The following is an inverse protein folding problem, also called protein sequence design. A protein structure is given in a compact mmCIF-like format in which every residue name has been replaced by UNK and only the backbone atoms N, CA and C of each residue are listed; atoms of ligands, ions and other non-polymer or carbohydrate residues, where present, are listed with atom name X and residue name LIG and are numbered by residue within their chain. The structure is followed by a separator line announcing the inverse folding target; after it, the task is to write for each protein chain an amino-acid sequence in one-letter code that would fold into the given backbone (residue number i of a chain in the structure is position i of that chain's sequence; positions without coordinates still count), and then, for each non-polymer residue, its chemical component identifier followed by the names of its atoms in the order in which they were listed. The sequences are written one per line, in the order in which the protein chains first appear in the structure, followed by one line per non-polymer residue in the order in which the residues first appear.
data_IF_735694222934
#
_entry.id   IF_735694222934
#
_cell.length_a   1.000
_cell.length_b   1.000
_cell.length_c   1.000
_cell.angle_alpha   90.00
_cell.angle_beta   90.00
_cell.angle_gamma   90.00
#
_symmetry.space_group_name_H-M   'P 1'
#
loop_
_entity.id
_entity.type
_entity.pdbx_description
1 polymer ?
#
# COMPACT_ATOMS: atom_id res chain seq x y z
N UNK A 1 -22.54 -29.84 35.33
CA UNK A 1 -20.95 -29.63 34.96
C UNK A 1 -20.85 -29.34 36.48
N UNK A 2 -19.11 -29.49 36.23
CA UNK A 2 -18.60 -29.58 37.47
C UNK A 2 -18.07 -27.69 37.53
N UNK A 3 -18.45 -26.90 36.56
CA UNK A 3 -18.19 -25.51 36.51
C UNK A 3 -19.55 -24.67 36.44
N UNK A 4 -20.25 -24.07 37.13
CA UNK A 4 -21.84 -23.56 36.65
C UNK A 4 -21.13 -22.03 35.94
N UNK A 5 -20.41 -22.27 34.40
CA UNK A 5 -20.26 -21.76 33.38
C UNK A 5 -21.06 -22.01 32.53
N UNK A 6 -21.31 -20.37 31.88
CA UNK A 6 -22.00 -19.96 30.93
C UNK A 6 -20.77 -20.37 29.64
N UNK A 7 -20.91 -21.50 28.97
CA UNK A 7 -19.66 -20.70 27.94
C UNK A 7 -20.18 -21.03 26.40
N UNK A 8 -19.85 -20.26 25.60
CA UNK A 8 -19.99 -19.94 24.26
C UNK A 8 -18.59 -20.21 23.31
N UNK A 9 -18.78 -20.71 22.07
CA UNK A 9 -17.70 -21.34 21.36
C UNK A 9 -18.12 -20.30 20.53
N UNK A 10 -17.34 -19.66 19.93
CA UNK A 10 -17.20 -18.90 18.98
C UNK A 10 -16.10 -19.32 17.68
N UNK A 11 -16.62 -19.14 16.49
CA UNK A 11 -15.10 -19.47 15.35
C UNK A 11 -14.95 -18.16 15.10
N UNK A 12 -13.41 -17.87 15.24
CA UNK A 12 -13.11 -16.77 14.97
C UNK A 12 -11.89 -16.47 13.60
N UNK A 13 -11.82 -15.67 12.86
CA UNK A 13 -11.15 -15.26 11.48
C UNK A 13 -9.30 -14.78 12.08
N UNK A 14 -8.85 -15.56 11.67
CA UNK A 14 -6.82 -14.97 11.62
C UNK A 14 -6.88 -13.72 12.04
N UNK A 15 -7.01 -13.22 11.24
CA UNK A 15 -6.88 -11.59 11.46
C UNK A 15 -7.63 -11.06 13.31
N UNK A 16 -9.28 -11.82 13.54
CA UNK A 16 -9.79 -11.39 15.06
C UNK A 16 -8.99 -12.08 15.77
N UNK A 17 -8.29 -13.46 15.44
CA UNK A 17 -7.25 -13.83 16.58
C UNK A 17 -5.61 -12.81 16.79
N UNK A 18 -5.41 -12.24 15.84
CA UNK A 18 -4.52 -11.43 15.61
C UNK A 18 -4.80 -10.18 17.06
N UNK A 19 -6.09 -9.58 16.50
CA UNK A 19 -6.21 -8.34 17.25
C UNK A 19 -6.70 -9.50 19.03
N UNK A 20 -6.82 -10.46 18.93
CA UNK A 20 -6.95 -10.35 20.70
C UNK A 20 -5.55 -10.93 21.38
N UNK A 21 -4.91 -11.28 20.56
CA UNK A 21 -3.45 -11.67 20.73
C UNK A 21 -2.34 -10.42 20.79
N UNK A 22 -2.69 -9.35 20.32
CA UNK A 22 -2.08 -8.16 20.06
C UNK A 22 -0.46 -8.53 19.49
N UNK A 23 0.17 -7.81 19.10
CA UNK A 23 1.63 -7.32 19.28
C UNK A 23 1.89 -6.26 17.71
N UNK A 24 3.29 -6.97 16.80
CA UNK A 24 3.75 -5.71 16.31
C UNK A 24 4.02 -6.83 14.68
N UNK A 25 3.48 -5.26 13.85
CA UNK A 25 3.25 -5.87 12.31
C UNK A 25 4.85 -5.80 11.64
N UNK A 26 5.21 -6.44 10.37
CA UNK A 26 6.65 -6.66 9.69
C UNK A 26 7.08 -4.74 9.63
N UNK A 27 5.78 -3.85 9.77
CA UNK A 27 6.75 -3.11 9.89
C UNK A 27 7.39 -1.99 10.71
N UNK A 28 7.63 -3.01 12.43
CA UNK A 28 7.97 -2.49 13.16
C UNK A 28 7.22 -1.68 14.17
N UNK A 29 5.92 -1.25 13.78
CA UNK A 29 4.59 -0.84 14.60
C UNK A 29 3.93 -2.11 14.71
N UNK A 30 2.41 -1.13 16.05
CA UNK A 30 1.52 -2.32 16.57
C UNK A 30 0.86 -2.56 15.38
N UNK A 31 -0.06 -3.67 15.32
CA UNK A 31 -0.75 -3.75 14.27
C UNK A 31 -2.09 -2.65 14.11
N UNK A 32 -1.93 -2.75 12.71
CA UNK A 32 -2.82 -1.43 12.44
C UNK A 32 -4.48 -1.93 13.09
N UNK A 33 -4.95 -3.15 12.64
CA UNK A 33 -5.91 -3.77 13.66
C UNK A 33 -6.19 -3.90 14.73
N UNK A 34 -5.60 -3.65 15.76
CA UNK A 34 -5.42 -3.38 16.72
C UNK A 34 -5.50 -1.75 17.26
N UNK A 35 -5.17 -1.12 16.79
CA UNK A 35 -4.59 0.26 17.49
C UNK A 35 -5.24 1.19 16.43
N UNK A 36 -6.34 1.72 15.01
CA UNK A 36 -6.93 2.13 14.63
C UNK A 36 -8.08 2.00 13.08
N UNK A 37 -7.66 0.89 12.66
CA UNK A 37 -8.37 0.30 11.58
C UNK A 37 -9.41 -0.95 12.56
N UNK A 38 -10.47 -0.59 13.03
CA UNK A 38 -11.72 -1.18 13.23
C UNK A 38 -12.32 -1.99 12.58
N UNK A 39 -13.05 -0.73 11.78
CA UNK A 39 -12.95 -1.64 9.95
C UNK A 39 -12.25 -1.61 8.81
N UNK A 40 -12.49 -3.09 8.40
CA UNK A 40 -11.35 -3.25 7.16
C UNK A 40 -12.23 -3.83 6.15
N UNK A 41 -12.33 -2.86 5.01
CA UNK A 41 -12.77 -3.45 3.93
C UNK A 41 -12.09 -4.66 3.01
N UNK A 42 -12.75 -4.85 2.15
CA UNK A 42 -11.65 -5.82 0.91
C UNK A 42 -10.61 -5.75 0.67
N UNK A 43 -9.57 -6.59 0.91
CA UNK A 43 -8.13 -6.31 0.20
C UNK A 43 -7.81 -6.57 -0.95
N UNK A 44 -6.97 -6.44 -1.69
CA UNK A 44 -7.17 -6.96 -3.19
C UNK A 44 -5.96 -6.73 -3.36
N UNK A 45 -5.36 -7.81 -4.26
CA UNK A 45 -3.57 -7.89 -4.90
C UNK A 45 -3.45 -6.87 -5.70
N UNK A 46 -4.59 -6.38 -6.51
CA UNK A 46 -4.54 -4.66 -7.01
C UNK A 46 -4.26 -3.97 -6.66
N UNK A 47 -4.54 -3.35 -4.61
CA UNK A 47 -3.59 -2.71 -3.72
C UNK A 47 -2.12 -2.55 -4.15
N UNK A 48 -2.12 -4.00 -3.93
CA UNK A 48 -0.47 -4.08 -4.03
C UNK A 48 0.24 -3.92 -5.09
N UNK A 49 -0.29 -4.63 -6.35
CA UNK A 49 0.36 -3.98 -7.09
C UNK A 49 0.14 -2.20 -7.86
N UNK A 50 -0.95 -1.41 -7.13
CA UNK A 50 -0.93 0.26 -7.10
C UNK A 50 0.20 0.94 -6.03
N UNK A 51 0.52 0.05 -4.98
CA UNK A 51 1.47 0.18 -4.55
C UNK A 51 3.02 0.03 -4.84
N UNK A 52 3.39 -0.55 -5.65
CA UNK A 52 4.51 -1.31 -6.77
C UNK A 52 4.84 -2.27 -5.46
N UNK A 53 4.33 -2.75 -4.89
CA UNK A 53 4.89 -3.68 -4.02
C UNK A 53 5.21 -5.47 -4.60
N UNK A 54 6.53 -6.12 -4.52
CA UNK A 54 6.63 -7.64 -5.01
C UNK A 54 5.26 -8.23 -4.54
N UNK A 55 4.91 -8.86 -5.29
CA UNK A 55 3.20 -10.09 -5.05
C UNK A 55 4.52 -10.93 -4.48
N UNK A 56 5.15 -11.13 -3.48
CA UNK A 56 5.51 -12.12 -2.63
C UNK A 56 4.72 -12.09 -1.25
N UNK A 57 4.40 -13.36 -1.07
CA UNK A 57 3.46 -13.46 0.46
C UNK A 57 4.56 -13.13 1.71
N UNK A 58 5.97 -13.06 1.57
CA UNK A 58 6.51 -12.23 2.42
C UNK A 58 6.31 -11.00 2.51
N UNK A 59 6.20 -10.05 1.37
CA UNK A 59 6.26 -8.85 1.38
C UNK A 59 4.92 -7.92 1.42
N UNK A 60 3.45 -9.00 1.31
CA UNK A 60 2.44 -8.09 1.37
C UNK A 60 1.32 -9.38 2.37
N UNK A 61 1.55 -10.42 2.63
CA UNK A 61 1.12 -10.61 4.01
C UNK A 61 1.52 -9.75 5.34
N UNK A 62 0.50 -9.42 6.40
CA UNK A 62 0.28 -9.35 7.55
C UNK A 62 0.88 -10.51 8.63
N UNK A 63 0.78 -10.04 9.86
CA UNK A 63 1.05 -11.29 11.03
C UNK A 63 -0.10 -12.49 11.05
N UNK A 64 -0.89 -11.77 10.74
CA UNK A 64 -2.51 -12.83 10.93
C UNK A 64 -2.35 -13.94 9.79
N UNK A 65 -1.28 -13.31 8.88
CA UNK A 65 -0.92 -14.23 7.44
C UNK A 65 -1.99 -13.85 6.17
N UNK A 66 -2.87 -12.93 6.33
CA UNK A 66 -3.62 -12.27 5.49
C UNK A 66 -3.34 -11.27 5.07
N UNK A 67 -3.78 -10.42 3.54
CA UNK A 67 -3.03 -9.41 2.99
C UNK A 67 -3.01 -8.24 4.38
N UNK A 68 -1.86 -7.52 4.27
CA UNK A 68 -1.85 -6.33 4.95
C UNK A 68 -2.85 -5.45 5.38
N UNK A 69 -3.71 -4.98 6.04
CA UNK A 69 -4.76 -3.91 6.43
C UNK A 69 -3.83 -2.40 5.60
N UNK A 70 -2.93 -2.30 5.94
CA UNK A 70 -2.15 -0.86 5.13
C UNK A 70 -2.17 -0.73 4.03
N UNK A 71 -2.18 -1.66 3.11
CA UNK A 71 -2.65 -2.15 1.83
C UNK A 71 -4.29 -1.01 0.94
N UNK A 72 -5.04 -1.23 2.35
CA UNK A 72 -6.49 -0.67 1.88
C UNK A 72 -6.05 0.91 2.81
N UNK A 73 -6.26 0.73 3.65
CA UNK A 73 -5.73 2.32 4.25
C UNK A 73 -5.03 3.16 3.03
N UNK A 74 -4.08 2.89 3.14
CA UNK A 74 -2.82 4.01 2.12
C UNK A 74 -3.54 4.04 0.18
N UNK A 75 -4.71 2.71 -0.20
CA UNK A 75 -4.85 2.54 -1.62
C UNK A 75 -4.97 4.32 -1.90
N UNK A 76 -6.13 4.89 -1.23
CA UNK A 76 -6.48 6.33 -1.95
C UNK A 76 -5.78 7.05 -2.57
N UNK A 77 -4.49 7.29 -1.19
CA UNK A 77 -3.39 8.32 -1.42
C UNK A 77 -2.63 7.69 -2.68
N UNK A 78 -1.91 6.64 -2.98
CA UNK A 78 -1.47 6.15 -3.78
C UNK A 78 -1.98 6.27 -5.17
N UNK A 79 -3.33 5.90 -5.63
CA UNK A 79 -3.96 6.35 -6.57
C UNK A 79 -4.49 7.47 -7.14
N UNK A 80 -4.61 8.39 -6.13
CA UNK A 80 -4.71 9.95 -6.06
C UNK A 80 -3.33 10.57 -6.71
N UNK A 81 -2.29 10.16 -6.04
CA UNK A 81 -0.49 10.53 -6.71
C UNK A 81 -0.66 9.87 -8.21
N UNK A 82 -1.02 8.73 -7.97
CA UNK A 82 -0.57 7.91 -9.45
C UNK A 82 -0.93 8.66 -11.00
N UNK A 83 -2.63 9.28 -10.01
CA UNK A 83 -3.56 10.17 -11.82
C UNK A 83 -2.36 11.24 -12.24
N UNK A 84 -1.63 11.96 -11.27
CA UNK A 84 -0.65 12.54 -11.63
C UNK A 84 0.73 12.39 -11.91
N UNK A 85 1.05 10.88 -12.46
CA UNK A 85 2.24 10.30 -13.17
C UNK A 85 1.78 10.01 -14.22
N UNK A 86 2.98 9.83 -15.46
CA UNK A 86 2.59 9.31 -16.33
C UNK A 86 3.23 7.83 -16.10
N UNK A 87 2.60 7.01 -16.73
CA UNK A 87 2.47 5.22 -16.43
C UNK A 87 4.07 4.90 -17.13
N UNK A 88 4.53 4.14 -16.16
CA UNK A 88 6.09 3.43 -16.75
C UNK A 88 6.29 2.87 -17.97
N UNK A 89 6.74 3.36 -18.85
CA UNK A 89 7.10 2.67 -20.19
C UNK A 89 6.17 3.62 -21.61
N UNK A 90 5.31 4.86 -20.79
CA UNK A 90 5.10 5.79 -21.39
C UNK A 90 5.95 6.75 -22.37
N UNK A 91 5.94 7.09 -23.49
CA UNK A 91 6.68 7.91 -24.19
C UNK A 91 6.11 9.87 -23.87
N UNK A 92 7.32 10.65 -22.98
CA UNK A 92 6.79 11.58 -22.21
C UNK A 92 7.74 12.69 -22.95
N UNK A 93 7.29 13.56 -23.61
CA UNK A 93 7.63 14.87 -23.84
C UNK A 93 8.08 15.77 -22.79
N UNK A 94 9.38 16.24 -22.34
CA UNK A 94 10.50 16.98 -21.45
C UNK A 94 11.16 17.91 -21.91
N UNK A 95 11.56 18.61 -21.45
CA UNK A 95 12.17 20.06 -21.33
C UNK A 95 13.61 19.30 -21.45
N UNK A 96 13.82 18.50 -21.93
CA UNK A 96 15.21 17.65 -22.39
C UNK A 96 15.07 16.55 -23.38
N UNK A 97 13.72 16.84 -24.00
CA UNK A 97 13.74 15.81 -24.90
C UNK A 97 12.79 14.68 -24.39
N UNK A 98 12.30 13.84 -26.09
CA UNK A 98 11.48 12.89 -25.32
C UNK A 98 12.08 11.74 -25.42
N UNK A 99 11.37 10.63 -23.83
CA UNK A 99 12.21 9.98 -23.21
C UNK A 99 10.75 8.80 -22.87
N UNK A 100 11.53 7.71 -22.67
CA UNK A 100 10.46 6.52 -22.06
C UNK A 100 10.71 6.30 -20.32
N UNK A 101 9.63 6.58 -19.81
CA UNK A 101 9.20 6.38 -18.45
C UNK A 101 9.60 5.16 -18.29
N UNK A 102 11.33 5.35 -17.45
CA UNK A 102 11.47 3.76 -16.69
C UNK A 102 10.93 3.43 -15.16
N UNK A 103 10.85 4.36 -14.36
CA UNK A 103 10.39 4.21 -13.26
C UNK A 103 9.88 5.34 -12.46
N UNK A 104 8.74 5.09 -11.64
CA UNK A 104 7.97 6.19 -11.07
C UNK A 104 8.02 5.70 -9.63
N UNK A 105 8.15 6.99 -9.05
CA UNK A 105 8.19 7.59 -7.45
C UNK A 105 6.90 8.35 -6.97
N UNK A 106 5.47 7.17 -6.83
CA UNK A 106 4.50 7.70 -6.37
C UNK A 106 4.35 8.57 -5.81
N UNK A 107 5.08 8.79 -4.22
CA UNK A 107 4.80 9.38 -3.12
C UNK A 107 5.53 10.65 -3.10
N UNK A 108 6.55 9.92 -3.73
CA UNK A 108 7.51 11.72 -4.11
C UNK A 108 7.04 12.53 -5.16
N UNK A 109 6.51 12.18 -6.28
CA UNK A 109 5.10 12.82 -7.61
C UNK A 109 6.72 12.80 -8.50
N UNK A 110 7.55 11.65 -8.16
CA UNK A 110 8.24 11.92 -8.80
C UNK A 110 8.40 10.60 -10.29
N UNK A 111 9.32 10.91 -11.29
CA UNK A 111 9.54 9.23 -12.33
C UNK A 111 10.95 9.72 -13.08
N UNK A 112 11.26 8.57 -13.78
CA UNK A 112 12.40 8.87 -14.24
C UNK A 112 12.15 8.17 -15.34
N UNK A 113 12.94 9.66 -16.69
CA UNK A 113 12.93 9.23 -17.59
C UNK A 113 13.97 8.91 -18.92
N UNK A 114 14.20 7.80 -19.32
CA UNK A 114 15.64 7.18 -20.24
C UNK A 114 15.58 8.16 -21.69
N UNK A 115 16.25 9.21 -21.84
CA UNK A 115 16.54 9.98 -22.39
C UNK A 115 17.90 10.09 -23.64
N UNK A 116 18.16 9.08 -24.62
CA UNK A 116 19.40 8.68 -25.00
C UNK A 116 20.43 8.08 -24.28
N UNK A 117 19.94 7.07 -23.68
CA UNK A 117 20.46 6.14 -22.49
C UNK A 117 21.13 6.77 -21.35
N UNK A 118 20.33 8.05 -21.39
CA UNK A 118 20.58 8.78 -19.87
C UNK A 118 19.28 8.85 -19.48
N UNK A 119 19.26 8.44 -17.75
CA UNK A 119 18.34 8.44 -16.95
C UNK A 119 18.69 10.11 -16.11
N UNK A 120 17.00 10.81 -16.25
CA UNK A 120 16.81 11.63 -15.62
C UNK A 120 15.32 11.77 -14.92
N UNK A 121 15.73 11.95 -13.53
CA UNK A 121 14.90 12.30 -12.47
C UNK A 121 13.49 13.60 -12.54
N UNK A 122 12.84 13.33 -12.94
CA UNK A 122 11.61 14.48 -12.92
C UNK A 122 10.87 14.82 -12.01
N UNK A 123 10.46 15.80 -11.04
CA UNK A 123 9.86 16.06 -10.47
C UNK A 123 8.06 16.65 -10.65
N UNK A 124 6.72 16.28 -10.68
CA UNK A 124 5.80 16.67 -10.78
C UNK A 124 5.51 18.18 -10.10
N UNK A 125 5.65 18.87 -10.69
CA UNK A 125 5.52 20.23 -9.65
C UNK A 125 3.76 20.27 -8.92
N UNK A 126 3.61 19.99 -7.97
CA UNK A 126 2.01 19.48 -7.40
C UNK A 126 1.15 21.06 -7.71
N UNK A 127 0.37 21.53 -8.47
CA UNK A 127 -0.85 22.15 -8.49
C UNK A 127 -1.66 22.23 -7.30
N UNK A 128 -1.09 22.31 -5.92
CA UNK A 128 -1.65 22.61 -5.30
C UNK A 128 -3.22 22.19 -5.19
N UNK A 129 -3.62 20.96 -4.77
CA UNK A 129 -4.73 20.53 -4.09
C UNK A 129 -4.66 19.47 -3.12
N UNK A 130 -4.56 19.87 -2.02
CA UNK A 130 -4.68 18.94 -0.69
C UNK A 130 -5.64 19.67 -0.07
N UNK A 131 -6.53 18.79 -0.10
CA UNK A 131 -7.78 19.19 1.00
C UNK A 131 -7.21 18.92 2.02
N UNK A 132 -6.87 19.69 3.03
CA UNK A 132 -6.97 19.39 4.93
C UNK A 132 -8.12 18.72 4.85
#
# INVERSE_FOLDING_TARGET
GKYKLRVELRQIGARDKAKLIDGIGPCGRRLCCTSFLDKLDSISMNMAKNQGLALNPSKINGACGRLMCCLTYENDNYTECRKQLPEVGKMVETEHGTGKVVSEDVLNLKYTVNINNELKEIKVVDNGNRKE
#
